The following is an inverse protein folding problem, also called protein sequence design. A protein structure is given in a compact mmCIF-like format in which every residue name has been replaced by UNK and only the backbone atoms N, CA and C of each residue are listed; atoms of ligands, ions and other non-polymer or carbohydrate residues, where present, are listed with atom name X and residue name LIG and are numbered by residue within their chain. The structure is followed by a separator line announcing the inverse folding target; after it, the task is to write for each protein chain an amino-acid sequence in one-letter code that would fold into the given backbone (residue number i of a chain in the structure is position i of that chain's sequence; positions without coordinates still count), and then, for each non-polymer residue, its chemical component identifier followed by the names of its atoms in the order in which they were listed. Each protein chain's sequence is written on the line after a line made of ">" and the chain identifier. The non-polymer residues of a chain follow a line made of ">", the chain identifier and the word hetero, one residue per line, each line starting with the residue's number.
data_IF_154348713178
#
_entry.id   IF_154348713178
#
_cell.length_a   1.000
_cell.length_b   1.000
_cell.length_c   1.000
_cell.angle_alpha   90.00
_cell.angle_beta   90.00
_cell.angle_gamma   90.00
#
_symmetry.space_group_name_H-M   'P 1'
#
loop_
_entity.id
_entity.type
_entity.pdbx_description
1 polymer ?
#
# COMPACT_ATOMS: atom_id res chain seq x y z
N UNK A 1 -12.41 -17.49 -2.51
CA UNK A 1 -12.19 -15.95 -2.17
C UNK A 1 -11.97 -15.35 -3.46
N UNK A 2 -12.79 -14.50 -4.15
CA UNK A 2 -12.01 -13.79 -5.18
C UNK A 2 -10.69 -13.04 -5.34
N UNK A 3 -9.94 -13.31 -6.77
CA UNK A 3 -8.88 -12.69 -6.58
C UNK A 3 -8.70 -11.23 -5.98
N UNK A 4 -7.78 -11.03 -4.86
CA UNK A 4 -7.71 -9.25 -4.68
C UNK A 4 -6.57 -8.91 -4.43
N UNK A 5 -5.90 -8.04 -4.94
CA UNK A 5 -4.98 -7.06 -4.76
C UNK A 5 -4.78 -5.95 -3.89
N UNK A 6 -3.42 -5.56 -2.68
CA UNK A 6 -3.68 -4.65 -2.06
C UNK A 6 -2.74 -3.16 -3.17
N UNK A 7 -3.45 -2.72 -2.50
CA UNK A 7 -2.55 -0.71 -3.32
C UNK A 7 -2.50 -0.08 -1.78
N UNK A 8 -0.96 -0.41 -1.10
CA UNK A 8 -0.41 0.76 -0.11
C UNK A 8 -0.51 2.11 -0.27
N UNK A 9 -0.91 2.84 -0.31
CA UNK A 9 -1.10 4.43 -0.44
C UNK A 9 -0.18 5.00 -0.01
N UNK A 10 1.22 5.52 -0.34
CA UNK A 10 2.17 6.93 0.35
C UNK A 10 1.96 8.00 -0.14
N UNK A 11 0.95 8.40 -1.23
CA UNK A 11 1.44 9.13 -1.58
C UNK A 11 1.00 10.35 -0.80
N UNK A 12 -0.26 10.73 0.04
CA UNK A 12 -0.57 11.71 0.26
C UNK A 12 -0.36 11.63 2.04
N UNK A 13 0.60 10.44 2.35
CA UNK A 13 0.96 10.70 3.88
C UNK A 13 1.64 12.06 4.86
N UNK A 14 1.14 12.70 5.70
CA UNK A 14 1.01 13.96 6.18
C UNK A 14 2.94 14.19 6.23
N UNK A 15 3.14 15.22 6.67
CA UNK A 15 4.74 15.46 6.74
C UNK A 15 4.83 15.72 8.16
N UNK A 16 5.43 14.94 9.41
CA UNK A 16 5.67 15.13 10.46
C UNK A 16 7.10 16.09 10.47
N UNK A 17 7.59 16.90 9.83
CA UNK A 17 8.91 17.47 10.09
C UNK A 17 10.31 16.97 9.73
N UNK A 18 11.21 16.68 10.99
CA UNK A 18 12.45 16.57 11.06
C UNK A 18 12.25 14.73 11.06
N UNK A 19 10.93 14.46 11.51
CA UNK A 19 11.41 12.67 11.46
C UNK A 19 11.18 12.28 9.77
N UNK A 20 10.08 13.05 8.89
CA UNK A 20 9.96 12.69 7.88
C UNK A 20 11.05 13.39 6.66
N UNK A 21 12.21 13.90 6.77
CA UNK A 21 12.98 14.63 6.06
C UNK A 21 13.84 14.06 5.26
N UNK A 22 13.87 13.02 5.88
CA UNK A 22 14.75 12.17 4.36
C UNK A 22 13.78 10.97 4.48
N UNK A 23 13.29 10.42 4.86
CA UNK A 23 12.08 9.03 5.18
C UNK A 23 10.78 9.58 4.69
N UNK A 24 10.01 8.51 3.63
CA UNK A 24 8.92 8.72 4.34
C UNK A 24 8.08 8.41 5.11
N UNK A 25 6.52 8.67 6.05
CA UNK A 25 6.35 8.70 7.37
C UNK A 25 5.97 6.94 7.10
N UNK A 26 5.59 6.30 6.35
CA UNK A 26 5.06 4.95 6.31
C UNK A 26 6.74 4.10 6.82
N UNK A 27 7.61 4.65 6.26
CA UNK A 27 8.90 3.66 6.91
C UNK A 27 9.82 4.20 8.02
N UNK A 28 8.87 5.29 8.78
CA UNK A 28 9.13 5.48 10.48
C UNK A 28 9.25 4.24 10.85
N UNK A 29 10.39 4.22 11.81
CA UNK A 29 10.18 3.11 13.41
C UNK A 29 9.30 3.46 14.09
N UNK A 30 8.69 2.28 14.29
CA UNK A 30 7.52 1.97 15.19
C UNK A 30 7.88 1.06 16.45
N UNK A 31 7.72 0.84 17.68
CA UNK A 31 7.71 0.18 18.57
C UNK A 31 9.00 -1.01 18.71
N UNK A 32 9.78 0.29 18.55
CA UNK A 32 11.53 0.16 17.86
C UNK A 32 12.08 -1.23 17.15
N UNK A 33 10.63 -2.08 16.47
CA UNK A 33 11.42 -3.05 15.56
C UNK A 33 10.76 -3.05 14.22
N UNK A 34 9.05 -2.37 14.36
CA UNK A 34 8.51 -2.08 13.08
C UNK A 34 8.24 -1.23 12.43
N UNK A 35 7.91 -0.68 10.91
CA UNK A 35 7.27 0.50 10.39
C UNK A 35 6.34 0.26 10.64
N UNK A 36 5.62 2.07 10.47
CA UNK A 36 4.18 2.21 10.23
C UNK A 36 3.44 1.47 9.33
N UNK A 37 4.46 1.38 7.74
CA UNK A 37 3.41 0.37 7.08
C UNK A 37 3.10 -1.03 7.50
N UNK A 38 4.17 -1.44 8.13
CA UNK A 38 3.76 -3.21 8.73
C UNK A 38 2.47 -3.29 8.94
N UNK A 39 2.03 -2.36 9.61
CA UNK A 39 0.91 -2.80 10.29
C UNK A 39 -0.63 -2.67 9.11
N UNK A 40 -0.63 -2.04 8.32
CA UNK A 40 -1.44 -1.97 6.91
C UNK A 40 -1.06 -3.47 6.26
N UNK A 41 0.49 -3.75 5.99
CA UNK A 41 0.66 -5.01 5.16
C UNK A 41 0.12 -6.37 5.70
N UNK A 42 0.30 -6.49 7.29
CA UNK A 42 0.30 -7.24 8.10
C UNK A 42 -1.47 -7.36 7.86
N UNK A 43 -2.46 -6.37 7.88
CA UNK A 43 -3.21 -6.21 7.49
C UNK A 43 -4.05 -7.07 6.44
N UNK A 44 -3.14 -7.01 4.88
CA UNK A 44 -3.28 -7.39 3.68
C UNK A 44 -2.83 -9.03 4.14
N UNK A 45 -1.93 -9.23 4.76
CA UNK A 45 -1.33 -10.44 4.47
C UNK A 45 -2.03 -11.57 5.75
N UNK A 46 -2.34 -11.40 6.64
CA UNK A 46 -3.87 -12.02 7.13
C UNK A 46 -5.01 -11.93 6.68
N UNK A 47 -5.80 -11.51 5.71
CA UNK A 47 -6.55 -11.05 4.91
C UNK A 47 -5.98 -12.26 3.72
N UNK A 48 -5.40 -13.02 3.63
CA UNK A 48 -5.05 -13.84 2.50
C UNK A 48 -4.92 -12.94 0.77
N UNK A 49 -4.35 -11.87 1.45
CA UNK A 49 -3.89 -11.02 0.33
C UNK A 49 -2.71 -11.09 0.20
N UNK A 50 -2.21 -11.55 -0.78
CA UNK A 50 -0.68 -11.82 -1.04
C UNK A 50 0.20 -10.75 -2.37
N UNK A 51 -0.67 -9.83 -3.05
CA UNK A 51 -0.10 -9.60 -3.76
C UNK A 51 -0.40 -7.86 -3.35
N UNK A 52 0.87 -7.13 -3.34
CA UNK A 52 0.73 -5.71 -2.63
C UNK A 52 1.27 -5.15 -3.41
N UNK A 53 0.61 -3.77 -4.43
CA UNK A 53 1.39 -2.44 -4.79
C UNK A 53 1.58 -1.60 -4.15
N UNK A 54 2.97 -0.94 -3.82
CA UNK A 54 2.82 0.18 -3.09
C UNK A 54 3.18 1.62 -3.64
N UNK A 55 2.29 2.36 -3.58
CA UNK A 55 2.68 3.30 -4.14
C UNK A 55 3.33 4.52 -3.58
N UNK A 56 4.62 4.92 -4.08
CA UNK A 56 5.61 5.63 -2.99
C UNK A 56 5.97 6.89 -4.04
N UNK A 57 5.88 8.10 -3.47
CA UNK A 57 5.76 9.33 -3.90
C UNK A 57 7.48 9.91 -3.72
N UNK A 58 7.63 9.76 -2.33
CA UNK A 58 8.89 10.63 -1.65
C UNK A 58 9.91 9.93 -1.22
N UNK A 59 11.28 9.65 -0.99
CA UNK A 59 11.93 9.25 0.11
C UNK A 59 11.55 7.72 -0.80
N UNK A 60 11.78 7.03 -1.81
CA UNK A 60 11.28 5.71 -2.25
C UNK A 60 12.46 4.94 -1.71
N UNK A 61 13.63 5.25 -1.32
CA UNK A 61 14.63 4.29 -1.20
C UNK A 61 14.67 4.26 0.46
N UNK A 62 14.09 5.13 1.33
CA UNK A 62 13.55 4.46 2.95
C UNK A 62 12.70 3.25 2.91
N UNK A 63 11.41 3.04 1.97
CA UNK A 63 10.73 2.22 1.87
C UNK A 63 11.43 0.68 1.15
N UNK A 64 11.94 0.96 -0.03
CA UNK A 64 12.75 0.11 -0.37
C UNK A 64 13.75 -0.71 0.50
N UNK A 65 14.77 0.04 1.33
CA UNK A 65 15.55 -0.60 2.25
C UNK A 65 14.73 -1.63 4.01
N UNK A 66 13.67 -0.92 4.11
CA UNK A 66 12.83 -1.54 4.87
C UNK A 66 12.14 -2.64 4.49
N UNK A 67 11.54 -2.96 3.14
CA UNK A 67 11.04 -4.16 2.67
C UNK A 67 11.60 -4.76 2.26
N UNK A 68 13.11 -4.58 1.70
CA UNK A 68 14.42 -5.43 1.48
C UNK A 68 14.65 -6.61 2.35
N UNK A 69 14.85 -5.65 3.71
CA UNK A 69 15.49 -6.78 4.98
C UNK A 69 13.86 -7.88 5.45
N UNK A 70 12.55 -7.03 4.43
CA UNK A 70 11.32 -8.28 4.97
C UNK A 70 11.06 -9.30 4.13
N UNK A 71 11.79 -8.83 2.31
CA UNK A 71 10.95 -9.74 1.59
C UNK A 71 12.16 -11.52 1.15
N UNK A 72 13.32 -10.73 1.49
CA UNK A 72 14.04 -12.20 2.19
C UNK A 72 14.01 -12.83 3.24
N UNK A 73 13.13 -12.51 4.57
CA UNK A 73 12.76 -13.54 5.55
C UNK A 73 11.73 -14.83 5.03
N UNK A 74 12.00 -16.03 4.98
CA UNK A 74 11.58 -16.99 4.84
C UNK A 74 10.27 -16.79 5.30
N UNK A 75 10.03 -16.46 6.45
CA UNK A 75 8.54 -16.30 7.35
C UNK A 75 7.84 -15.35 6.84
N UNK A 76 7.75 -14.56 5.40
CA UNK A 76 6.96 -13.48 5.20
C UNK A 76 5.75 -14.14 4.19
N UNK A 77 4.00 -13.70 5.15
CA UNK A 77 3.04 -14.06 4.24
C UNK A 77 2.63 -13.18 2.98
N UNK A 78 3.22 -12.08 2.86
CA UNK A 78 3.42 -11.65 1.81
C UNK A 78 3.94 -12.30 0.58
N UNK A 79 3.40 -12.25 -0.51
CA UNK A 79 3.98 -13.15 -1.47
C UNK A 79 4.67 -12.14 -2.27
N UNK A 80 4.16 -11.21 -3.59
CA UNK A 80 4.18 -10.65 -4.57
C UNK A 80 4.19 -9.01 -4.10
N UNK A 81 5.10 -8.31 -3.22
CA UNK A 81 5.19 -6.74 -3.05
C UNK A 81 5.99 -6.28 -4.14
N UNK A 82 5.06 -5.10 -4.59
CA UNK A 82 5.86 -4.32 -5.59
C UNK A 82 5.84 -3.12 -5.41
N UNK A 83 7.08 -2.12 -5.94
CA UNK A 83 6.78 -0.83 -5.56
C UNK A 83 6.96 0.29 -6.58
N UNK A 84 5.62 0.65 -6.72
CA UNK A 84 4.98 1.25 -7.78
C UNK A 84 5.39 3.25 -7.07
N UNK A 85 6.24 3.62 -8.33
CA UNK A 85 6.35 4.74 -8.18
C UNK A 85 6.37 5.72 -9.28
N UNK A 86 5.91 6.87 -9.21
CA UNK A 86 5.45 8.35 -10.04
C UNK A 86 6.37 8.78 -10.46
N UNK A 87 6.73 8.11 -12.32
CA UNK A 87 8.07 8.79 -12.49
C UNK A 87 7.83 9.80 -13.68
N UNK A 88 6.35 9.94 -14.35
CA UNK A 88 6.29 10.76 -15.76
C UNK A 88 6.03 11.98 -15.00
N UNK A 89 5.20 12.57 -14.06
CA UNK A 89 4.75 13.40 -13.21
C UNK A 89 4.97 13.65 -11.61
N UNK A 90 6.08 13.56 -12.01
CA UNK A 90 6.32 13.20 -10.19
C UNK A 90 6.46 14.93 -9.47
N UNK A 91 7.26 15.86 -10.90
CA UNK A 91 7.72 17.00 -10.42
C UNK A 91 6.17 18.37 -11.05
N UNK A 92 5.25 17.81 -11.21
CA UNK A 92 4.42 18.70 -11.89
C UNK A 92 3.12 18.57 -10.86
N UNK A 93 2.79 19.39 -9.99
CA UNK A 93 1.57 19.39 -9.01
C UNK A 93 0.47 19.25 -9.57
N UNK A 94 0.27 19.63 -10.93
CA UNK A 94 -1.11 19.01 -11.30
C UNK A 94 -1.65 17.91 -11.55
N UNK A 95 -0.54 16.93 -11.82
CA UNK A 95 -0.46 15.52 -12.11
C UNK A 95 0.05 14.28 -11.44
N UNK A 96 0.51 15.23 -9.97
CA UNK A 96 1.57 14.29 -8.73
C UNK A 96 -0.31 14.20 -7.86
N UNK A 97 -0.65 13.32 -7.89
CA UNK A 97 -1.93 13.00 -7.33
C UNK A 97 -2.08 11.35 -7.29
N UNK A 98 -2.95 10.82 -6.26
CA UNK A 98 -3.14 9.68 -5.92
C UNK A 98 -3.59 8.87 -6.95
N UNK A 99 -4.44 9.47 -7.97
CA UNK A 99 -4.92 8.87 -9.15
C UNK A 99 -4.20 8.29 -10.05
N UNK A 100 -3.12 9.80 -10.42
CA UNK A 100 -2.29 9.82 -11.21
C UNK A 100 -1.41 8.76 -11.44
N UNK A 101 -0.79 8.16 -9.80
CA UNK A 101 0.53 7.08 -9.58
C UNK A 101 -0.68 6.02 -9.80
N UNK A 102 -1.70 5.72 -9.23
CA UNK A 102 -2.53 4.36 -9.79
C UNK A 102 -2.18 4.45 -11.27
N UNK A 103 -2.79 5.07 -12.09
CA UNK A 103 -2.74 4.86 -13.48
C UNK A 103 -1.64 4.76 -14.46
N UNK A 104 -0.78 5.70 -13.80
CA UNK A 104 0.96 5.22 -14.16
C UNK A 104 1.71 3.69 -13.93
N UNK A 105 1.14 3.24 -12.68
CA UNK A 105 0.87 2.15 -12.30
C UNK A 105 0.01 0.80 -12.73
N UNK A 106 -0.60 1.13 -13.90
CA UNK A 106 -1.34 0.68 -14.12
C UNK A 106 -1.25 -1.24 -14.72
N UNK A 107 -0.42 -1.10 -15.15
CA UNK A 107 0.71 -2.11 -15.43
C UNK A 107 0.03 -3.65 -14.40
N UNK A 108 0.73 -3.17 -12.94
CA UNK A 108 0.53 -3.84 -11.84
C UNK A 108 -1.29 -4.65 -11.59
N UNK A 109 -1.85 -3.81 -11.75
CA UNK A 109 -3.31 -4.08 -11.70
C UNK A 109 -3.49 -4.94 -12.59
N UNK A 110 -3.43 -4.93 -13.80
CA UNK A 110 -3.73 -5.19 -15.46
C UNK A 110 -3.10 -6.77 -15.33
N UNK A 111 -1.69 -6.88 -14.83
CA UNK A 111 -1.28 -8.27 -14.29
C UNK A 111 -1.24 -9.31 -13.25
N UNK A 112 -2.66 -8.87 -12.42
CA UNK A 112 -2.46 -9.04 -11.44
C UNK A 112 -3.97 -10.12 -11.51
N UNK A 113 -4.91 -10.12 -13.10
CA UNK A 113 -6.38 -10.34 -12.98
C UNK A 113 -7.12 -10.28 -12.06
N UNK A 114 -7.05 -9.48 -11.20
CA UNK A 114 -7.86 -9.58 -9.97
C UNK A 114 -8.95 -9.05 -10.08
N UNK A 115 -10.00 -9.54 -9.34
CA UNK A 115 -11.25 -9.13 -9.70
C UNK A 115 -11.98 -7.76 -8.66
N UNK A 116 -10.55 -7.53 -7.44
CA UNK A 116 -11.05 -6.66 -6.63
C UNK A 116 -9.70 -5.80 -6.57
N UNK A 117 -9.72 -4.47 -5.79
CA UNK A 117 -8.71 -3.93 -5.41
C UNK A 117 -9.03 -3.30 -4.14
N UNK A 118 -8.06 -3.68 -3.28
CA UNK A 118 -8.89 -2.88 -2.06
C UNK A 118 -7.47 -1.54 -2.09
N UNK A 119 -7.40 -0.56 -1.50
CA UNK A 119 -6.90 0.80 -1.40
C UNK A 119 -6.82 1.00 -0.29
N UNK A 120 -5.72 1.11 0.31
CA UNK A 120 -5.20 1.27 2.07
C UNK A 120 -4.18 2.42 2.49
N UNK A 121 -4.47 3.11 3.03
CA UNK A 121 -3.73 4.99 3.55
C UNK A 121 -2.16 3.61 4.49
N UNK A 122 -1.56 4.28 4.11
CA UNK A 122 0.32 3.47 4.75
C UNK A 122 0.26 4.23 5.64
N UNK A 123 -0.15 5.19 6.53
CA UNK A 123 0.23 6.40 7.52
C UNK A 123 -1.00 6.30 8.66
N UNK A 124 -1.63 5.59 8.47
CA UNK A 124 -2.92 5.22 9.54
C UNK A 124 -2.69 3.78 10.01
N UNK A 125 -2.91 3.71 11.39
CA UNK A 125 -2.69 2.49 12.29
C UNK A 125 -4.00 1.93 12.99
N UNK A 126 -4.32 0.74 12.10
CA UNK A 126 -5.60 -0.10 12.00
C UNK A 126 -5.28 -1.24 12.21
N UNK A 127 -6.34 -2.11 13.05
CA UNK A 127 -6.45 -3.41 12.69
C UNK A 127 -7.79 -3.57 11.75
N UNK A 128 -7.60 -4.36 10.60
CA UNK A 128 -8.98 -4.63 9.86
C UNK A 128 -8.95 -6.09 8.86
N UNK A 129 -9.66 -7.24 9.40
CA UNK A 129 -10.32 -8.41 8.53
C UNK A 129 -10.88 -7.71 7.20
N UNK A 130 -9.97 -7.56 5.77
CA UNK A 130 -10.13 -7.31 4.76
C UNK A 130 -11.00 -8.11 4.06
N UNK A 131 -11.43 -9.38 4.76
CA UNK A 131 -12.47 -10.57 3.84
C UNK A 131 -14.02 -10.29 4.07
N UNK A 132 -14.57 -9.79 5.57
CA UNK A 132 -15.47 -8.80 6.07
C UNK A 132 -15.33 -7.53 5.05
N UNK A 133 -14.73 -6.90 4.45
CA UNK A 133 -14.74 -6.19 4.00
C UNK A 133 -15.39 -6.12 2.35
N UNK A 134 -14.64 -7.31 1.89
CA UNK A 134 -14.55 -7.95 0.49
C UNK A 134 -16.08 -8.93 0.86
N UNK A 135 -16.36 -9.42 1.37
CA UNK A 135 -17.43 -9.86 1.91
C UNK A 135 -18.85 -8.96 1.72
N UNK A 136 -18.74 -7.51 2.66
CA UNK A 136 -19.71 -6.54 2.65
C UNK A 136 -20.02 -5.63 1.38
N UNK A 137 -18.29 -5.40 0.56
CA UNK A 137 -18.86 -5.11 -0.98
C UNK A 137 -19.55 -6.06 -1.64
N UNK A 138 -19.77 -7.04 -1.91
CA UNK A 138 -19.84 -7.98 -2.29
C UNK A 138 -21.39 -8.13 -2.48
N UNK A 139 -21.82 -8.08 -1.50
CA UNK A 139 -23.61 -8.10 -1.19
C UNK A 139 -24.20 -6.96 -0.95
N UNK A 140 -23.39 -6.03 -0.99
CA UNK A 140 -23.93 -4.23 -1.43
C UNK A 140 -24.15 -3.74 -2.87
N UNK A 141 -23.19 -4.65 -3.52
CA UNK A 141 -22.90 -5.17 -5.50
C UNK A 141 -22.67 -3.69 -5.82
N UNK A 142 -22.14 -2.99 -5.06
CA UNK A 142 -21.61 -1.45 -5.06
C UNK A 142 -20.52 -1.59 -6.19
N UNK A 143 -20.08 -0.34 -6.47
CA UNK A 143 -18.67 -0.27 -7.28
C UNK A 143 -17.84 0.21 -6.63
N UNK A 144 -18.29 0.77 -5.49
CA UNK A 144 -17.15 1.33 -4.95
C UNK A 144 -16.90 0.92 -3.06
N UNK A 145 -17.03 0.71 -2.43
CA UNK A 145 -17.37 0.88 -0.69
C UNK A 145 -15.91 1.47 0.10
N UNK A 146 -16.72 2.04 0.59
CA UNK A 146 -15.67 2.69 1.77
C UNK A 146 -15.65 2.39 3.36
N UNK A 147 -14.73 2.18 3.86
CA UNK A 147 -14.20 1.85 5.84
C UNK A 147 -14.03 2.61 6.14
N UNK A 148 -14.84 3.38 6.92
CA UNK A 148 -14.76 5.08 7.82
C UNK A 148 -14.68 4.56 9.39
#
# INVERSE_FOLDING_TARGET
>A
MPRVIGLLNLHNAPNLGKICENRALSSVSFLGRYAVCDIPLSNFANSGIDSVGILVKRCPRSMIMHLEGKLFSSNSKLGKTSICYNEKYANDPRYNTDINNIIENKWFIDESNSKYIIIASSHILYRMDFKDLIKAHEESRAKCTIAY
#
